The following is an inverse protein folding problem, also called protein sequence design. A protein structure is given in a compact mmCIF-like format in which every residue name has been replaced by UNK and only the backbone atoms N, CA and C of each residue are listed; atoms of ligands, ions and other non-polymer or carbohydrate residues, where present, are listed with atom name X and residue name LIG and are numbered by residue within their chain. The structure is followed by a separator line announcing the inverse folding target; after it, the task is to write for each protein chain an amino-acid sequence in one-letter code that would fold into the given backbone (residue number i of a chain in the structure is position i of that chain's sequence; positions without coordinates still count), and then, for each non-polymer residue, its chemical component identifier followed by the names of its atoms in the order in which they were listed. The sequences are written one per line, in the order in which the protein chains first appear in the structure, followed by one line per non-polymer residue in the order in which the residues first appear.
data_IF_998175558386
#
_entry.id   IF_998175558386
#
_cell.length_a   1.000
_cell.length_b   1.000
_cell.length_c   1.000
_cell.angle_alpha   90.00
_cell.angle_beta   90.00
_cell.angle_gamma   90.00
#
_symmetry.space_group_name_H-M   'P 1'
#
loop_
_entity.id
_entity.type
_entity.pdbx_description
1 polymer ?
#
# COMPACT_ATOMS: atom_id res chain seq x y z
N UNK A 1 3.89 21.08 -10.71
CA UNK A 1 4.50 19.32 -11.22
C UNK A 1 3.35 19.01 -11.64
N UNK A 2 3.53 18.28 -12.53
CA UNK A 2 2.31 17.14 -12.89
C UNK A 2 2.07 15.83 -12.49
N UNK A 3 0.71 15.72 -11.83
CA UNK A 3 0.60 14.53 -11.14
C UNK A 3 1.23 13.35 -11.68
N UNK A 4 1.40 12.30 -11.09
CA UNK A 4 2.51 11.23 -11.70
C UNK A 4 2.05 10.20 -10.73
N UNK A 5 1.66 8.74 -11.59
CA UNK A 5 1.85 7.67 -9.92
C UNK A 5 3.32 7.41 -10.19
N UNK A 6 3.56 7.13 -9.72
CA UNK A 6 5.09 7.20 -8.85
C UNK A 6 5.45 5.18 -8.80
N UNK A 7 4.34 4.55 -7.69
CA UNK A 7 4.27 3.11 -7.86
C UNK A 7 3.13 2.44 -7.58
N UNK A 8 3.19 1.51 -8.21
CA UNK A 8 2.09 0.18 -8.45
C UNK A 8 1.97 -0.80 -7.84
N UNK A 9 1.57 -1.60 -7.04
CA UNK A 9 1.26 -2.49 -6.31
C UNK A 9 -0.22 -3.56 -6.49
N UNK A 10 0.56 -4.78 -7.19
CA UNK A 10 -1.02 -5.53 -7.19
C UNK A 10 -1.97 -6.15 -6.06
N UNK A 11 -2.93 -5.50 -5.54
CA UNK A 11 -3.92 -6.54 -4.49
C UNK A 11 -4.11 -7.60 -4.91
N UNK A 12 -4.68 -7.63 -6.17
CA UNK A 12 -5.45 -9.01 -6.64
C UNK A 12 -5.03 -8.52 -8.37
N UNK A 13 -5.53 -9.93 -9.02
CA UNK A 13 -5.37 -10.27 -10.32
C UNK A 13 -6.23 -8.84 -11.16
N UNK A 14 -7.21 -8.04 -10.70
CA UNK A 14 -8.31 -7.43 -10.95
C UNK A 14 -8.38 -5.73 -9.95
N UNK A 15 -7.17 -5.65 -8.79
CA UNK A 15 -6.66 -4.82 -8.62
C UNK A 15 -5.43 -4.56 -8.23
N UNK A 16 -5.52 -2.84 -8.08
CA UNK A 16 -3.96 -2.22 -7.91
C UNK A 16 -4.35 -1.17 -7.00
N UNK A 17 -2.73 -1.02 -6.30
CA UNK A 17 -2.47 -0.08 -5.53
C UNK A 17 -2.16 0.99 -6.41
N UNK A 18 -2.33 2.29 -6.17
CA UNK A 18 -1.37 3.29 -6.84
C UNK A 18 -1.05 4.47 -6.30
N UNK A 19 0.27 4.63 -6.14
CA UNK A 19 0.95 5.97 -5.25
C UNK A 19 1.18 6.83 -6.06
N UNK A 20 0.59 8.34 -5.71
CA UNK A 20 1.32 9.33 -6.79
C UNK A 20 2.02 10.39 -6.04
N UNK A 21 2.38 11.40 -6.87
CA UNK A 21 3.40 12.20 -6.33
C UNK A 21 3.21 13.04 -5.43
N UNK A 22 1.77 13.20 -4.64
CA UNK A 22 0.93 14.19 -3.87
C UNK A 22 1.56 13.26 -2.70
N UNK A 23 1.51 11.86 -2.25
CA UNK A 23 1.82 11.01 -1.22
C UNK A 23 0.10 10.09 -1.52
N UNK A 24 -1.13 10.82 -2.27
CA UNK A 24 -2.09 9.89 -2.17
C UNK A 24 -2.02 8.51 -2.81
N UNK A 25 -3.38 7.55 -2.06
CA UNK A 25 -3.26 6.17 -2.13
C UNK A 25 -4.62 6.61 -2.85
N UNK A 26 -4.24 5.28 -3.95
CA UNK A 26 -6.11 4.82 -4.98
C UNK A 26 -6.14 3.12 -5.25
N UNK A 27 -7.05 3.08 -5.32
CA UNK A 27 -7.27 1.45 -5.74
C UNK A 27 -7.86 1.51 -7.38
N UNK A 28 -6.88 1.31 -8.02
CA UNK A 28 -7.45 0.81 -9.41
C UNK A 28 -8.03 -0.57 -9.57
N UNK A 29 -9.24 -0.59 -9.83
CA UNK A 29 -9.57 -1.44 -10.20
C UNK A 29 -10.46 -1.80 -11.47
N UNK A 30 -9.98 -2.86 -12.29
CA UNK A 30 -9.89 -3.21 -13.55
C UNK A 30 -11.05 -4.35 -14.13
N UNK A 31 -12.01 -3.99 -14.22
CA UNK A 31 -13.49 -5.15 -14.74
C UNK A 31 -13.06 -5.47 -16.18
N UNK A 32 -13.24 -6.94 -16.17
CA UNK A 32 -13.37 -7.61 -17.45
C UNK A 32 -14.95 -7.11 -17.51
N UNK A 33 -15.22 -6.93 -18.51
CA UNK A 33 -16.06 -7.19 -19.62
C UNK A 33 -15.77 -8.59 -20.87
N UNK A 34 -16.68 -9.06 -20.60
CA UNK A 34 -16.51 -10.04 -21.45
C UNK A 34 -15.79 -10.42 -22.93
N UNK A 35 -14.91 -11.35 -23.01
CA UNK A 35 -14.73 -11.08 -24.61
C UNK A 35 -15.27 -10.42 -25.45
N UNK A 36 -14.37 -9.41 -25.98
CA UNK A 36 -14.65 -8.24 -27.25
C UNK A 36 -15.29 -7.21 -26.96
N UNK A 37 -15.30 -6.90 -25.16
CA UNK A 37 -15.87 -5.51 -24.60
C UNK A 37 -14.33 -4.20 -24.32
N UNK A 38 -14.42 -2.97 -24.01
CA UNK A 38 -13.86 -2.33 -23.83
C UNK A 38 -13.67 -2.30 -22.02
N UNK A 39 -12.14 -2.41 -21.98
CA UNK A 39 -12.06 -2.50 -20.50
C UNK A 39 -12.03 -1.34 -19.51
N UNK A 40 -13.37 -1.51 -19.00
CA UNK A 40 -13.38 -0.71 -17.74
C UNK A 40 -12.72 -0.59 -16.74
N UNK A 41 -12.16 0.53 -16.42
CA UNK A 41 -11.53 0.89 -15.10
C UNK A 41 -12.11 1.84 -14.24
N UNK A 42 -11.83 1.60 -13.22
CA UNK A 42 -12.35 2.80 -11.74
C UNK A 42 -11.13 3.05 -10.90
N UNK A 43 -10.77 4.07 -10.72
CA UNK A 43 -9.90 4.71 -9.57
C UNK A 43 -10.95 5.59 -8.43
N UNK A 44 -10.56 4.75 -7.42
CA UNK A 44 -10.83 5.51 -6.16
C UNK A 44 -9.28 6.00 -5.17
N UNK A 45 -9.93 6.71 -4.16
CA UNK A 45 -8.94 7.66 -3.78
C UNK A 45 -9.36 7.36 -2.43
N UNK A 46 -8.20 6.96 -1.78
CA UNK A 46 -8.11 6.17 -0.15
C UNK A 46 -8.54 7.20 0.51
N UNK A 47 -8.99 6.96 1.99
CA UNK A 47 -8.95 8.14 3.02
C UNK A 47 -7.29 8.67 3.71
N UNK A 48 -6.94 10.17 3.38
CA UNK A 48 -5.59 10.34 4.03
C UNK A 48 -4.95 10.02 5.03
N UNK A 49 -4.06 9.59 5.20
CA UNK A 49 -3.53 8.85 6.44
C UNK A 49 -2.29 9.88 6.75
N UNK A 50 -1.58 9.30 5.83
CA UNK A 50 -0.12 10.54 5.69
C UNK A 50 0.04 10.84 4.26
N UNK A 51 1.28 11.47 4.45
CA UNK A 51 1.72 12.50 2.87
C UNK A 51 3.10 10.58 2.75
N UNK A 52 2.11 9.74 1.78
CA UNK A 52 2.55 8.80 1.77
C UNK A 52 4.32 9.03 0.46
N UNK A 53 5.34 8.36 0.83
CA UNK A 53 6.39 8.32 0.31
C UNK A 53 6.57 6.93 -0.15
N UNK A 54 6.41 5.73 0.54
CA UNK A 54 6.49 4.52 0.43
C UNK A 54 5.56 3.56 0.76
N UNK A 55 5.30 2.68 -0.06
CA UNK A 55 4.56 1.43 -0.21
C UNK A 55 5.13 0.10 -0.02
N UNK A 56 4.51 -0.85 0.58
CA UNK A 56 4.64 -2.32 0.69
C UNK A 56 3.40 -2.96 0.56
N UNK A 57 3.28 -4.11 -0.03
CA UNK A 57 1.71 -5.01 -0.09
C UNK A 57 2.92 -6.27 -0.31
N UNK A 58 2.28 -6.94 0.38
CA UNK A 58 2.84 -8.75 0.94
C UNK A 58 2.12 -9.41 -0.66
N UNK A 59 3.26 -9.91 -1.08
CA UNK A 59 3.00 -11.03 -2.36
C UNK A 59 1.63 -12.39 -1.39
N UNK A 60 0.59 -12.53 -0.49
CA UNK A 60 -0.03 -13.32 -0.08
C UNK A 60 -1.07 -12.58 -0.24
N UNK A 61 -1.49 -12.64 -1.72
CA UNK A 61 -2.92 -12.34 -2.15
C UNK A 61 -4.45 -12.85 -1.71
N UNK A 62 -4.11 -14.08 -0.98
CA UNK A 62 -4.90 -15.22 -0.79
C UNK A 62 -5.54 -14.70 0.63
N UNK A 63 -5.07 -13.98 1.56
CA UNK A 63 -5.42 -13.60 2.83
C UNK A 63 -7.08 -12.66 2.68
N UNK A 64 -7.81 -12.97 3.83
CA UNK A 64 -9.14 -12.47 3.93
C UNK A 64 -8.89 -10.43 4.16
N UNK A 65 -7.93 -10.31 4.81
CA UNK A 65 -7.47 -8.96 5.10
C UNK A 65 -6.30 -8.33 4.10
N UNK A 66 -6.43 -7.00 3.16
CA UNK A 66 -5.76 -6.58 2.05
C UNK A 66 -5.12 -5.35 3.01
N UNK A 67 -4.15 -5.80 3.62
CA UNK A 67 -3.15 -4.73 4.30
C UNK A 67 -2.10 -4.42 3.45
N UNK A 68 -1.83 -3.18 3.53
CA UNK A 68 -0.42 -2.24 3.07
C UNK A 68 0.37 -1.35 3.92
N UNK A 69 1.43 -1.76 4.21
CA UNK A 69 2.53 -0.95 4.61
C UNK A 69 2.61 0.26 3.87
N UNK A 70 3.00 1.55 4.86
CA UNK A 70 2.78 2.88 4.22
C UNK A 70 4.13 3.58 5.21
N UNK A 71 4.89 5.22 4.72
CA UNK A 71 5.32 5.10 5.30
C UNK A 71 5.96 6.60 4.88
N UNK A 72 5.98 7.88 5.26
CA UNK A 72 5.96 9.39 4.55
C UNK A 72 7.75 9.73 4.75
N UNK A 73 8.54 8.52 5.24
CA UNK A 73 9.77 8.63 4.70
C UNK A 73 10.47 9.36 6.23
N UNK A 74 9.69 9.29 7.61
CA UNK A 74 10.09 10.16 8.64
C UNK A 74 10.43 8.99 9.23
N UNK A 75 9.91 8.64 10.62
CA UNK A 75 10.59 7.60 11.60
C UNK A 75 9.26 6.30 12.37
N UNK A 76 8.03 6.36 11.08
CA UNK A 76 7.03 5.77 11.16
C UNK A 76 6.82 5.01 9.97
N UNK A 77 6.22 3.63 10.20
CA UNK A 77 5.21 2.33 9.15
C UNK A 77 4.39 2.38 9.74
N UNK A 78 3.16 2.50 8.94
CA UNK A 78 2.00 2.01 9.20
C UNK A 78 1.63 1.01 8.52
N UNK A 79 0.63 -0.15 9.34
CA UNK A 79 0.12 -1.21 8.83
C UNK A 79 -1.46 -0.77 8.68
N UNK A 80 -1.76 -0.39 7.44
CA UNK A 80 -3.06 0.37 6.97
C UNK A 80 -3.96 -1.13 6.77
N UNK A 81 -5.41 -1.97 6.87
CA UNK A 81 -6.52 -2.61 6.12
C UNK A 81 -7.06 -1.74 5.68
N UNK A 82 -6.93 -2.46 4.22
CA UNK A 82 -7.58 -1.38 3.18
C UNK A 82 -8.87 -2.27 2.35
N UNK A 83 -9.06 -3.36 3.44
CA UNK A 83 -10.05 -4.51 2.51
C UNK A 83 -11.35 -3.54 2.49
N UNK A 84 -12.09 -2.81 3.59
CA UNK A 84 -13.18 -2.50 3.21
C UNK A 84 -13.23 -1.27 2.53
N UNK A 85 -11.96 -0.46 2.07
CA UNK A 85 -12.39 0.13 0.75
C UNK A 85 -11.93 -0.32 -0.39
N UNK A 86 -11.45 -1.76 -0.26
CA UNK A 86 -11.69 -2.54 -1.43
C UNK A 86 -12.87 -3.19 -1.69
N UNK A 87 -13.75 -3.77 -0.70
CA UNK A 87 -14.97 -3.69 -0.74
C UNK A 87 -15.92 -2.44 -0.41
N UNK A 88 -15.63 -1.43 -1.08
CA UNK A 88 -16.93 0.06 -1.09
C UNK A 88 -17.21 0.12 -0.03
N UNK A 89 -16.29 0.12 1.52
CA UNK A 89 -17.12 0.64 2.53
C UNK A 89 -15.94 1.72 3.15
N UNK A 90 -15.87 2.92 2.99
CA UNK A 90 -15.35 4.47 3.57
C UNK A 90 -14.36 4.20 4.52
N UNK A 91 -14.00 2.74 4.74
CA UNK A 91 -12.81 2.46 6.40
C UNK A 91 -11.57 2.51 5.82
N UNK A 92 -10.71 2.45 6.46
CA UNK A 92 -9.31 2.34 6.74
C UNK A 92 -9.16 2.43 8.18
N UNK A 93 -8.56 0.90 8.57
CA UNK A 93 -8.08 1.04 10.11
C UNK A 93 -6.66 1.12 10.14
N UNK A 94 -5.83 1.95 10.52
CA UNK A 94 -4.42 1.41 10.89
C UNK A 94 -4.58 0.27 11.88
N UNK A 95 -4.09 -0.71 12.29
CA UNK A 95 -3.92 -1.95 12.42
C UNK A 95 -2.54 -2.13 13.44
N UNK A 96 -1.54 -1.18 12.70
CA UNK A 96 0.01 -1.48 13.46
C UNK A 96 0.57 -0.63 13.05
N UNK A 97 1.24 0.06 14.01
CA UNK A 97 2.67 0.76 13.27
C UNK A 97 4.10 0.75 14.34
N UNK A 98 5.00 0.89 13.05
CA UNK A 98 6.46 0.57 13.95
C UNK A 98 6.79 2.48 13.72
N UNK A 99 7.74 2.23 14.96
CA UNK A 99 8.78 3.44 15.63
C UNK A 99 9.91 2.95 14.82
N UNK A 100 11.08 3.83 14.39
CA UNK A 100 12.65 3.84 14.12
C UNK A 100 13.32 5.19 14.92
N UNK A 101 14.30 4.48 15.26
CA UNK A 101 15.16 6.05 15.67
C UNK A 101 15.48 7.00 14.83
N UNK A 102 15.34 6.39 13.19
CA UNK A 102 15.98 7.06 12.08
C UNK A 102 15.01 7.38 10.90
N UNK A 103 15.71 7.92 10.18
CA UNK A 103 14.41 8.26 8.76
C UNK A 103 14.29 7.04 8.34
N UNK A 104 13.29 6.61 7.96
CA UNK A 104 13.12 5.52 6.80
C UNK A 104 13.46 6.00 5.33
N UNK A 105 14.36 5.14 4.34
CA UNK A 105 14.87 5.11 3.30
C UNK A 105 13.57 4.31 2.40
N UNK A 106 13.87 2.92 2.59
CA UNK A 106 13.63 1.97 1.95
C UNK A 106 12.53 1.03 2.99
N UNK A 107 11.59 0.58 2.09
CA UNK A 107 10.57 -0.85 2.92
C UNK A 107 10.60 -2.19 2.01
N UNK A 108 11.23 -3.08 2.40
CA UNK A 108 10.71 -4.15 1.43
C UNK A 108 10.43 -5.09 2.13
N UNK A 109 9.17 -5.74 1.44
CA UNK A 109 8.14 -6.89 2.12
C UNK A 109 8.69 -8.13 1.61
N UNK A 110 9.41 -9.33 2.61
CA UNK A 110 9.71 -10.40 2.88
C UNK A 110 8.60 -11.51 2.65
N UNK A 111 8.68 -12.66 2.70
CA UNK A 111 7.51 -13.61 3.04
C UNK A 111 6.81 -13.76 4.37
N UNK A 112 5.78 -14.02 4.48
CA UNK A 112 5.13 -14.49 5.87
C UNK A 112 4.71 -13.07 6.74
N UNK A 113 4.16 -11.95 6.16
CA UNK A 113 4.25 -10.94 6.99
C UNK A 113 5.40 -9.94 7.69
N UNK A 114 6.51 -10.31 7.34
CA UNK A 114 8.15 -9.78 7.24
C UNK A 114 8.22 -8.90 6.66
N UNK A 115 8.71 -7.63 7.17
CA UNK A 115 8.99 -6.69 6.18
C UNK A 115 11.03 -6.10 6.63
N UNK A 116 11.53 -5.52 5.78
CA UNK A 116 12.70 -5.06 5.93
C UNK A 116 12.55 -3.26 5.71
N UNK A 117 13.29 -3.01 6.90
CA UNK A 117 13.35 -1.46 6.85
C UNK A 117 14.60 -1.04 6.74
N UNK A 118 14.86 -0.43 5.53
CA UNK A 118 16.53 0.70 5.04
C UNK A 118 16.25 2.10 6.18
N UNK A 119 16.80 1.97 7.54
CA UNK A 119 17.02 3.52 7.83
C UNK A 119 17.85 4.35 7.21
N UNK A 120 17.99 5.42 8.23
CA UNK A 120 19.51 6.26 7.65
C UNK A 120 21.36 5.72 7.73
N UNK A 121 21.43 4.73 8.46
CA UNK A 121 22.48 3.75 8.53
C UNK A 121 22.16 2.65 9.36
N UNK A 122 21.46 2.17 9.61
CA UNK A 122 21.11 1.01 9.90
C UNK A 122 20.15 -0.12 9.02
N UNK A 123 19.57 -1.48 9.26
CA UNK A 123 18.84 -2.67 8.56
C UNK A 123 18.48 -2.91 9.45
N UNK A 124 17.12 -2.69 9.82
CA UNK A 124 16.13 -3.49 10.33
C UNK A 124 14.95 -4.43 9.94
N UNK A 125 14.80 -5.70 10.43
CA UNK A 125 14.27 -6.95 10.12
C UNK A 125 12.91 -7.01 10.81
N UNK A 126 11.76 -6.92 10.61
CA UNK A 126 10.30 -7.05 11.42
C UNK A 126 9.49 -8.11 11.19
N UNK A 127 9.33 -8.89 11.88
CA UNK A 127 7.66 -9.80 11.53
C UNK A 127 7.12 -8.95 12.60
N UNK A 128 5.23 -9.00 12.04
CA UNK A 128 4.08 -9.27 12.06
C UNK A 128 3.36 -10.17 12.43
N UNK A 129 2.68 -10.67 13.38
CA UNK A 129 2.05 -11.53 13.73
C UNK A 129 0.61 -11.01 13.84
#
# INVERSE_FOLDING_TARGET
MSLKAISIRPLSSKRFLVLDTVGDLFVLHVTDTSVGSDVTCYMRLLPHVMKVQMMAVFPDISSRRQTVWISDGHHSMHVVDISSAVNETDKREIVQAIFTSEKVQDMIPTAANSILILGQGSLYAYTIS
#
